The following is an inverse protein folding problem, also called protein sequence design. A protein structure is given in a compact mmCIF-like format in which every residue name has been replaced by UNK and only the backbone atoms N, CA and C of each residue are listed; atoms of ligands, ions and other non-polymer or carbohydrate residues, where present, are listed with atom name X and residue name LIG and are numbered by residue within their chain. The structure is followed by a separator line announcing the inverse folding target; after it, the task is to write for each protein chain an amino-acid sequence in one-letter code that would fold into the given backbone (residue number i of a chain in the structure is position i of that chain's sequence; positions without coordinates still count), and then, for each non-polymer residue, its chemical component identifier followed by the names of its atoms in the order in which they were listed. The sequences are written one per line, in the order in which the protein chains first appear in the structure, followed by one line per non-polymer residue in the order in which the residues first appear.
data_IF_986719184467
#
_entry.id   IF_986719184467
#
_cell.length_a   1.000
_cell.length_b   1.000
_cell.length_c   1.000
_cell.angle_alpha   90.00
_cell.angle_beta   90.00
_cell.angle_gamma   90.00
#
_symmetry.space_group_name_H-M   'P 1'
#
loop_
_entity.id
_entity.type
_entity.pdbx_description
1 polymer ?
#
# COMPACT_ATOMS: atom_id res chain seq x y z
N UNK A 1 -25.00 -13.75 -8.19
CA UNK A 1 -24.10 -13.43 -6.84
C UNK A 1 -22.38 -14.50 -7.12
N UNK A 2 -21.50 -13.59 -7.63
CA UNK A 2 -20.25 -14.05 -8.09
C UNK A 2 -19.54 -13.84 -7.09
N UNK A 3 -19.49 -15.01 -6.06
CA UNK A 3 -18.52 -14.99 -4.76
C UNK A 3 -16.67 -14.60 -5.33
N UNK A 4 -16.17 -14.01 -5.30
CA UNK A 4 -15.10 -13.81 -5.12
C UNK A 4 -14.28 -14.94 -4.44
N UNK A 5 -14.02 -15.62 -4.46
CA UNK A 5 -12.88 -16.58 -4.27
C UNK A 5 -11.58 -16.30 -4.35
N UNK A 6 -11.39 -15.15 -3.63
CA UNK A 6 -9.70 -14.14 -2.97
C UNK A 6 -9.00 -15.38 -2.22
N UNK A 7 -8.44 -16.64 -2.47
CA UNK A 7 -7.95 -17.66 -2.41
C UNK A 7 -6.31 -16.67 -2.07
N UNK A 8 -6.58 -15.74 -1.07
CA UNK A 8 -5.26 -14.98 -0.28
C UNK A 8 -5.01 -16.25 0.88
N UNK A 9 -4.74 -16.97 0.56
CA UNK A 9 -4.56 -17.94 1.80
C UNK A 9 -3.70 -17.80 2.75
N UNK A 10 -4.19 -18.26 4.10
CA UNK A 10 -3.77 -17.15 5.23
C UNK A 10 -2.43 -17.25 5.43
N UNK A 11 -1.24 -16.16 5.71
CA UNK A 11 -0.25 -16.36 5.64
C UNK A 11 0.23 -17.08 7.09
N UNK A 12 0.50 -18.09 7.31
CA UNK A 12 1.45 -18.42 8.76
C UNK A 12 1.77 -16.93 9.21
N UNK A 13 1.65 -16.32 10.40
CA UNK A 13 2.23 -14.98 10.65
C UNK A 13 3.75 -15.41 11.00
N UNK A 14 4.25 -14.88 9.85
CA UNK A 14 6.06 -15.03 9.89
C UNK A 14 6.38 -14.22 11.42
N UNK A 15 7.08 -14.92 12.35
CA UNK A 15 7.81 -14.15 13.16
C UNK A 15 8.33 -13.59 13.28
N UNK A 16 8.30 -12.21 13.15
CA UNK A 16 9.23 -10.78 12.80
C UNK A 16 10.72 -10.76 13.72
N UNK A 17 11.42 -10.70 12.82
CA UNK A 17 12.61 -11.29 13.50
C UNK A 17 13.12 -9.85 14.05
N UNK A 18 14.06 -9.63 14.96
CA UNK A 18 14.10 -8.89 15.75
C UNK A 18 15.07 -7.10 15.08
N UNK A 19 15.44 -7.59 14.15
CA UNK A 19 15.72 -6.46 13.22
C UNK A 19 14.82 -5.85 12.65
N UNK A 20 13.60 -6.73 11.84
CA UNK A 20 12.02 -6.53 11.64
C UNK A 20 11.56 -5.55 12.24
N UNK A 21 11.33 -5.29 13.57
CA UNK A 21 10.50 -4.79 14.64
C UNK A 21 11.51 -3.80 14.91
N UNK A 22 12.73 -3.62 14.58
CA UNK A 22 13.32 -2.01 15.14
C UNK A 22 13.29 -1.50 13.64
N UNK A 23 13.75 -1.52 12.96
CA UNK A 23 12.56 -1.10 11.41
C UNK A 23 11.13 -0.14 11.13
N UNK A 24 10.10 -1.39 11.74
CA UNK A 24 9.21 -0.68 11.46
C UNK A 24 8.87 0.11 12.89
N UNK A 25 9.70 0.27 14.23
CA UNK A 25 9.54 1.32 15.03
C UNK A 25 10.38 2.14 14.69
N UNK A 26 11.29 2.33 13.97
CA UNK A 26 11.93 3.68 13.83
C UNK A 26 11.19 4.44 12.42
N UNK A 27 10.78 3.28 11.53
CA UNK A 27 9.67 4.19 10.21
C UNK A 27 8.50 4.59 10.89
N UNK A 28 7.98 4.23 11.88
CA UNK A 28 6.85 5.02 12.62
C UNK A 28 7.41 5.64 13.46
N UNK A 29 8.10 5.97 14.21
CA UNK A 29 8.58 6.99 14.65
C UNK A 29 9.02 8.21 13.78
N UNK A 30 9.81 8.28 12.28
CA UNK A 30 9.48 9.14 11.05
C UNK A 30 8.25 9.26 10.92
N UNK A 31 7.46 8.64 10.86
CA UNK A 31 5.43 8.86 9.82
C UNK A 31 5.09 9.64 11.37
N UNK A 32 5.64 9.72 12.55
CA UNK A 32 4.82 10.47 13.75
C UNK A 32 5.26 12.12 13.74
N UNK A 33 6.83 11.83 12.81
CA UNK A 33 7.34 13.11 13.14
C UNK A 33 7.07 13.86 11.90
N UNK A 34 6.70 13.31 10.85
CA UNK A 34 6.41 13.84 9.22
C UNK A 34 5.31 14.51 9.50
N UNK A 35 5.21 16.12 8.96
CA UNK A 35 3.99 16.58 9.23
C UNK A 35 2.97 15.80 7.56
N UNK A 36 1.97 15.98 7.65
CA UNK A 36 0.76 15.27 6.84
C UNK A 36 1.46 16.36 5.80
N UNK A 37 1.29 15.92 4.65
CA UNK A 37 1.10 16.79 3.05
C UNK A 37 -0.02 16.76 2.59
N UNK A 38 -0.79 18.29 3.01
CA UNK A 38 -2.04 18.59 2.64
C UNK A 38 -1.69 18.81 1.05
N UNK A 39 -2.16 17.86 0.53
CA UNK A 39 -2.32 17.32 -0.64
C UNK A 39 -4.14 17.87 -1.09
N UNK A 40 -4.29 18.72 -2.40
CA UNK A 40 -5.37 18.41 -3.04
C UNK A 40 -5.96 17.22 -3.34
N UNK A 41 -7.37 17.02 -2.77
CA UNK A 41 -7.59 15.54 -2.88
C UNK A 41 -7.85 15.44 -4.36
N UNK A 42 -7.26 14.25 -4.78
CA UNK A 42 -7.33 13.76 -6.28
C UNK A 42 -9.08 13.34 -6.46
N UNK A 43 -9.62 13.86 -7.45
CA UNK A 43 -11.08 13.65 -7.89
C UNK A 43 -11.21 13.27 -9.27
N UNK A 44 -11.37 12.07 -9.33
CA UNK A 44 -11.81 10.97 -10.80
C UNK A 44 -10.60 10.17 -10.13
N UNK A 45 -9.51 9.94 -9.70
CA UNK A 45 -8.59 9.28 -9.31
C UNK A 45 -9.29 8.01 -9.06
N UNK A 46 -8.20 6.79 -9.21
CA UNK A 46 -9.10 5.65 -8.90
C UNK A 46 -8.57 4.93 -7.19
N UNK A 47 -8.21 5.94 -6.02
CA UNK A 47 -7.72 6.44 -5.17
C UNK A 47 -6.38 5.59 -4.88
N UNK A 48 -5.76 5.89 -3.64
CA UNK A 48 -4.46 5.29 -3.61
C UNK A 48 -3.46 6.49 -4.27
N UNK A 49 -2.20 6.42 -4.71
CA UNK A 49 -0.83 7.64 -5.06
C UNK A 49 -1.10 7.40 -6.72
N UNK A 50 -1.30 8.22 -7.05
CA UNK A 50 -1.30 8.18 -8.58
C UNK A 50 -0.18 7.27 -9.66
N UNK A 51 -0.99 6.72 -10.35
CA UNK A 51 -0.23 5.91 -11.30
C UNK A 51 1.08 6.43 -12.03
N UNK A 52 0.92 7.50 -12.45
CA UNK A 52 1.22 8.31 -13.30
C UNK A 52 3.32 8.68 -12.49
N UNK A 53 2.28 8.93 -11.03
CA UNK A 53 3.73 9.81 -10.28
C UNK A 53 4.14 8.43 -9.71
N UNK A 54 4.09 7.30 -9.33
CA UNK A 54 4.46 6.46 -8.85
C UNK A 54 5.21 5.29 -9.18
N UNK A 55 4.61 4.98 -10.73
CA UNK A 55 4.71 3.79 -11.91
C UNK A 55 3.96 2.47 -11.45
N UNK A 56 2.63 2.90 -10.34
CA UNK A 56 1.72 1.69 -10.30
C UNK A 56 0.69 1.39 -11.07
N UNK A 57 0.62 1.41 -12.34
CA UNK A 57 -0.09 0.93 -13.25
C UNK A 57 -0.73 -0.41 -13.43
N UNK A 58 -0.33 -1.22 -12.22
CA UNK A 58 -0.96 -2.44 -12.22
C UNK A 58 -1.68 -2.89 -11.10
N UNK A 59 -3.08 -3.53 -11.86
CA UNK A 59 -4.71 -3.97 -11.14
C UNK A 59 -4.75 -4.96 -11.22
N UNK A 60 -4.37 -5.79 -10.41
CA UNK A 60 -4.76 -7.17 -10.13
C UNK A 60 -4.16 -8.27 -11.26
N UNK A 61 -2.64 -7.88 -11.29
CA UNK A 61 -1.39 -7.97 -12.24
C UNK A 61 -2.12 -8.10 -13.85
N UNK A 62 -2.55 -6.89 -14.59
CA UNK A 62 -2.98 -6.60 -15.19
C UNK A 62 -2.15 -4.75 -15.34
N UNK A 63 -1.38 -4.77 -16.39
CA UNK A 63 -1.58 -3.03 -16.56
C UNK A 63 -2.62 -1.96 -17.30
N UNK A 64 -3.24 -1.07 -16.24
CA UNK A 64 -4.45 -1.05 -17.20
C UNK A 64 -3.86 0.58 -17.52
N UNK A 65 -3.61 0.79 -18.57
CA UNK A 65 -3.48 2.57 -19.17
C UNK A 65 -4.59 2.95 -20.11
N UNK A 66 -5.22 4.03 -19.81
CA UNK A 66 -6.44 4.66 -20.55
C UNK A 66 -6.83 5.48 -19.85
#
# INVERSE_FOLDING_TARGET
MQDADNDNGAETPRRLSPAAERALKEAEERRRQQADLQLPPETGGRGGAEPVRFGDYEIKGRAIDF
#
